data_IF_217073822819
#
_entry.id   IF_217073822819
#
_cell.length_a   1.000
_cell.length_b   1.000
_cell.length_c   1.000
_cell.angle_alpha   90.00
_cell.angle_beta   90.00
_cell.angle_gamma   90.00
#
_symmetry.space_group_name_H-M   'P 1'
#
loop_
_entity.id
_entity.type
_entity.pdbx_description
1 polymer ?
#
# COMPACT_ATOMS: atom_id res chain seq x y z
N UNK A 1 -22.46 25.70 0.71
CA UNK A 1 -21.72 25.29 0.08
C UNK A 1 -20.81 24.43 1.26
N UNK A 2 -21.11 23.08 0.35
CA UNK A 2 -20.59 21.66 1.57
C UNK A 2 -19.46 21.54 1.57
N UNK A 3 -18.58 21.68 2.25
CA UNK A 3 -17.16 21.58 2.53
C UNK A 3 -16.46 20.09 1.69
N UNK A 4 -16.20 20.35 0.81
CA UNK A 4 -15.54 19.18 0.09
C UNK A 4 -14.44 18.47 0.88
N UNK A 5 -14.12 18.48 1.54
CA UNK A 5 -13.25 18.14 2.19
C UNK A 5 -13.33 16.48 3.51
N UNK A 6 -15.12 16.19 3.58
CA UNK A 6 -15.61 15.52 4.73
C UNK A 6 -15.88 14.04 3.54
N UNK A 7 -16.02 12.85 3.42
CA UNK A 7 -16.37 11.85 2.95
C UNK A 7 -17.03 11.05 4.96
N UNK A 8 -17.85 10.22 4.40
CA UNK A 8 -18.94 9.42 5.71
C UNK A 8 -17.75 8.65 5.54
N UNK A 9 -17.95 7.36 6.77
CA UNK A 9 -17.17 6.37 6.87
C UNK A 9 -17.74 4.94 5.93
N UNK A 10 -18.57 5.27 4.94
CA UNK A 10 -19.75 4.25 4.07
C UNK A 10 -18.27 4.42 2.73
N UNK A 11 -18.59 5.92 2.75
CA UNK A 11 -17.57 5.84 1.07
C UNK A 11 -15.79 5.75 1.54
N UNK A 12 -15.87 5.71 2.31
CA UNK A 12 -14.36 5.73 2.90
C UNK A 12 -14.18 3.77 2.88
N UNK A 13 -14.90 3.32 3.44
CA UNK A 13 -15.02 1.65 3.22
C UNK A 13 -15.12 1.05 1.97
N UNK A 14 -15.81 1.65 0.74
CA UNK A 14 -16.26 1.62 -0.22
C UNK A 14 -14.86 1.40 -0.83
N UNK A 15 -14.05 2.48 -0.85
CA UNK A 15 -12.99 2.74 -1.44
C UNK A 15 -11.49 2.12 -0.89
N UNK A 16 -11.79 1.90 0.40
CA UNK A 16 -10.99 1.02 0.89
C UNK A 16 -11.28 -0.67 0.39
N UNK A 17 -12.25 -1.25 0.56
CA UNK A 17 -12.48 -2.47 -0.37
C UNK A 17 -11.64 -2.46 -1.67
N UNK A 18 -12.33 -1.50 -2.35
CA UNK A 18 -12.11 -1.48 -3.90
C UNK A 18 -10.35 -1.66 -4.08
N UNK A 19 -9.66 -0.90 -3.06
CA UNK A 19 -8.06 -0.77 -3.36
C UNK A 19 -7.58 -2.23 -2.71
N UNK A 20 -8.04 -3.03 -1.80
CA UNK A 20 -7.66 -4.22 -1.08
C UNK A 20 -8.12 -5.23 -2.29
N UNK A 21 -9.04 -4.96 -3.15
CA UNK A 21 -9.30 -6.72 -3.64
C UNK A 21 -7.99 -6.19 -5.36
N UNK A 22 -8.10 -4.35 -5.49
CA UNK A 22 -6.84 -4.38 -6.29
C UNK A 22 -5.44 -5.26 -6.03
N UNK A 23 -5.45 -4.37 -4.72
CA UNK A 23 -3.83 -4.67 -4.55
C UNK A 23 -3.73 -6.37 -4.04
N UNK A 24 -4.61 -7.43 -3.96
CA UNK A 24 -4.70 -8.59 -3.28
C UNK A 24 -4.56 -9.25 -4.95
N UNK A 25 -4.98 -8.67 -6.14
CA UNK A 25 -5.23 -9.81 -7.42
C UNK A 25 -4.01 -10.22 -7.61
N UNK A 26 -4.16 -11.41 -8.01
CA UNK A 26 -3.33 -12.58 -7.96
C UNK A 26 -1.86 -12.64 -7.21
N UNK A 27 -2.38 -12.07 -5.83
CA UNK A 27 -1.29 -12.27 -4.78
C UNK A 27 -1.58 -13.52 -3.68
N UNK A 28 -0.58 -14.03 -2.89
CA UNK A 28 -0.95 -15.53 -2.31
C UNK A 28 -0.14 -14.80 -1.22
N UNK A 29 -0.64 -15.26 0.37
CA UNK A 29 -0.04 -15.14 1.66
C UNK A 29 0.37 -16.12 1.60
N UNK A 30 1.73 -16.13 2.88
CA UNK A 30 2.75 -17.73 2.82
C UNK A 30 2.89 -17.50 3.38
N UNK A 31 3.59 -18.28 3.95
CA UNK A 31 3.60 -19.06 5.82
C UNK A 31 4.56 -17.84 6.64
N UNK A 32 5.95 -17.49 5.88
CA UNK A 32 6.92 -16.89 6.28
C UNK A 32 7.05 -14.79 5.48
N UNK A 33 6.17 -14.28 5.85
CA UNK A 33 6.18 -13.22 5.18
C UNK A 33 7.94 -11.84 5.52
N UNK A 34 7.36 -11.48 4.43
CA UNK A 34 8.67 -10.01 4.21
C UNK A 34 8.18 -8.47 4.09
N UNK A 35 8.11 -7.90 5.07
CA UNK A 35 8.13 -6.48 5.09
C UNK A 35 9.49 -5.95 4.28
N UNK A 36 9.24 -5.03 3.25
CA UNK A 36 10.73 -3.85 2.44
C UNK A 36 10.03 -2.52 3.12
N UNK A 37 11.11 -2.15 3.63
CA UNK A 37 10.40 -0.55 3.77
C UNK A 37 11.83 0.16 2.96
N UNK A 38 10.80 1.01 2.26
CA UNK A 38 12.00 1.86 1.26
C UNK A 38 12.23 3.19 1.79
N UNK A 39 13.67 3.68 1.76
CA UNK A 39 14.03 5.26 1.77
C UNK A 39 15.36 5.34 0.96
N UNK A 40 15.00 7.26 1.03
CA UNK A 40 16.01 7.72 -0.03
C UNK A 40 15.53 9.14 -0.18
N UNK A 41 15.81 10.08 -0.64
CA UNK A 41 15.12 11.46 -1.24
C UNK A 41 14.54 11.46 -2.44
N UNK A 42 13.55 12.20 -2.89
CA UNK A 42 12.99 12.09 -4.37
C UNK A 42 14.05 11.87 -5.24
N UNK A 43 13.71 11.56 -6.48
CA UNK A 43 14.89 10.91 -7.75
C UNK A 43 15.96 10.25 -7.16
N UNK A 44 15.71 9.49 -6.14
CA UNK A 44 16.94 8.45 -5.68
C UNK A 44 16.73 7.36 -6.28
N UNK A 45 16.09 7.23 -7.68
CA UNK A 45 15.90 5.71 -7.78
C UNK A 45 15.52 4.33 -7.01
N UNK A 46 14.33 4.84 -5.99
CA UNK A 46 13.45 3.68 -5.37
C UNK A 46 12.72 3.07 -6.30
N UNK A 47 12.18 3.28 -7.64
CA UNK A 47 11.20 2.55 -8.57
C UNK A 47 12.76 1.52 -8.88
N UNK A 48 13.58 1.26 -8.94
CA UNK A 48 14.78 0.51 -8.95
C UNK A 48 14.64 -0.45 -8.08
N UNK A 49 14.60 -0.40 -6.88
CA UNK A 49 14.45 -1.27 -5.26
C UNK A 49 13.50 -1.76 -5.93
N UNK A 50 11.97 -1.46 -6.27
CA UNK A 50 10.26 -1.94 -6.58
C UNK A 50 10.68 -3.09 -7.64
N UNK A 51 11.71 -2.85 -8.29
CA UNK A 51 11.82 -3.61 -9.67
C UNK A 51 12.57 -4.79 -9.13
N UNK A 52 13.35 -4.54 -8.17
CA UNK A 52 14.53 -5.90 -7.32
C UNK A 52 13.57 -6.86 -6.91
N UNK A 53 13.12 -6.12 -5.66
CA UNK A 53 11.63 -6.88 -4.89
C UNK A 53 10.62 -7.67 -5.86
N UNK A 54 9.83 -7.09 -6.70
CA UNK A 54 9.35 -7.43 -7.80
C UNK A 54 9.72 -8.74 -8.02
N UNK A 55 11.14 -8.76 -8.96
CA UNK A 55 11.71 -9.96 -9.56
C UNK A 55 12.04 -10.71 -8.30
N UNK A 56 12.74 -11.00 -7.09
CA UNK A 56 13.02 -11.36 -5.79
C UNK A 56 11.49 -12.21 -5.75
N UNK A 57 10.48 -11.52 -5.25
CA UNK A 57 9.34 -12.36 -5.07
C UNK A 57 8.42 -12.94 -6.04
N UNK A 58 8.93 -12.60 -7.33
CA UNK A 58 8.48 -13.23 -8.76
C UNK A 58 7.07 -12.74 -8.30
N UNK A 59 7.03 -11.26 -8.64
CA UNK A 59 5.58 -10.33 -8.42
C UNK A 59 4.39 -11.01 -7.33
N UNK A 60 5.23 -11.77 -6.45
CA UNK A 60 3.92 -12.24 -5.15
C UNK A 60 4.47 -11.31 -3.88
N UNK A 61 4.25 -9.42 -4.20
CA UNK A 61 4.31 -8.87 -3.24
C UNK A 61 3.20 -7.93 -3.55
N UNK A 62 3.09 -6.78 -2.28
CA UNK A 62 1.96 -6.25 -2.49
C UNK A 62 2.80 -4.61 -2.46
N UNK A 63 2.72 -3.83 -3.01
CA UNK A 63 3.01 -2.35 -3.28
C UNK A 63 2.35 -1.52 -2.33
N UNK A 64 2.84 -0.86 -1.72
CA UNK A 64 1.85 0.72 -1.16
C UNK A 64 2.44 2.05 -1.13
N UNK A 65 1.78 2.25 -2.34
CA UNK A 65 2.55 3.80 -2.05
C UNK A 65 1.31 5.23 -1.60
N UNK A 66 2.28 5.89 -0.58
CA UNK A 66 1.52 7.00 -0.59
C UNK A 66 1.36 7.95 -1.37
N UNK A 67 1.75 8.02 -2.43
CA UNK A 67 1.49 8.93 -3.55
C UNK A 67 0.10 8.24 -4.35
N UNK A 68 -0.16 6.91 -4.85
CA UNK A 68 -1.11 6.50 -5.02
C UNK A 68 -2.40 6.56 -3.46
N UNK A 69 -2.12 6.59 -2.75
CA UNK A 69 -2.91 7.19 -1.56
C UNK A 69 -3.20 8.77 -1.26
N UNK A 70 -2.70 9.27 -1.70
CA UNK A 70 -2.44 10.90 -1.70
C UNK A 70 -4.44 11.11 -2.18
N UNK A 71 -4.62 10.56 -2.98
CA UNK A 71 -6.21 10.05 -3.39
C UNK A 71 -6.99 9.92 -2.32
N UNK A 72 -6.35 9.17 -1.37
CA UNK A 72 -7.26 8.15 0.03
C UNK A 72 -7.04 9.09 1.00
N UNK A 73 -6.38 10.43 1.04
CA UNK A 73 -6.44 11.10 2.15
C UNK A 73 -5.00 11.39 3.24
N UNK A 74 -4.92 10.15 4.03
CA UNK A 74 -4.39 10.24 5.59
C UNK A 74 -4.01 8.74 5.66
N UNK A 75 -2.35 8.59 5.33
CA UNK A 75 -1.49 7.67 6.26
C UNK A 75 -2.20 7.07 7.53
N UNK A 76 -2.25 8.15 8.46
CA UNK A 76 -3.03 7.67 9.75
C UNK A 76 -3.80 7.40 9.95
N UNK A 77 -4.87 7.46 9.13
CA UNK A 77 -6.04 6.62 8.62
C UNK A 77 -6.31 4.82 8.35
N UNK A 78 -5.09 4.67 7.30
CA UNK A 78 -4.68 3.82 6.90
C UNK A 78 -3.88 2.64 7.37
N UNK A 79 -3.50 3.40 8.67
CA UNK A 79 -2.64 2.21 9.35
C UNK A 79 -3.75 1.02 10.38
N UNK A 80 -4.84 1.62 10.91
CA UNK A 80 -5.84 0.30 11.84
C UNK A 80 -6.62 -0.81 10.68
N UNK A 81 -6.46 -0.10 9.28
CA UNK A 81 -7.13 -0.74 8.27
C UNK A 81 -6.37 -1.71 7.30
N UNK A 82 -5.53 -2.18 7.78
CA UNK A 82 -4.73 -3.29 7.35
C UNK A 82 -5.50 -4.61 7.64
N UNK A 83 -5.98 -5.30 7.02
CA UNK A 83 -5.57 -6.84 7.63
C UNK A 83 -4.97 -7.33 8.07
N UNK A 84 -4.62 -7.91 9.10
CA UNK A 84 -3.88 -8.60 9.70
C UNK A 84 -2.49 -9.27 8.47
N UNK A 85 -1.70 -8.69 8.71
CA UNK A 85 -0.56 -8.78 7.41
C UNK A 85 0.51 -9.77 7.66
N UNK A 86 -0.24 -10.58 8.93
CA UNK A 86 0.89 -11.98 9.48
C UNK A 86 0.56 -13.02 8.11
N UNK A 87 1.37 -13.19 7.55
CA UNK A 87 1.99 -14.20 6.15
C UNK A 87 2.12 -13.37 4.89
N UNK A 88 1.66 -11.95 4.85
CA UNK A 88 2.07 -11.41 3.61
C UNK A 88 3.54 -10.60 3.52
N UNK A 89 3.88 -10.94 2.17
CA UNK A 89 5.19 -9.63 2.00
C UNK A 89 4.40 -8.52 1.32
N UNK A 90 5.38 -7.32 2.38
CA UNK A 90 4.47 -6.28 2.43
C UNK A 90 5.60 -4.95 1.75
N UNK A 91 5.35 -4.10 0.57
CA UNK A 91 6.70 -3.21 0.45
C UNK A 91 5.91 -1.84 0.58
N UNK A 92 5.98 -1.19 2.19
CA UNK A 92 5.68 0.04 2.40
C UNK A 92 6.81 1.18 1.57
N UNK A 93 6.14 2.18 1.07
CA UNK A 93 6.78 3.41 0.39
C UNK A 93 6.39 4.76 0.98
N UNK A 94 7.57 4.54 2.06
CA UNK A 94 8.05 5.82 3.15
C UNK A 94 7.70 6.92 1.71
N UNK A 95 7.17 8.44 1.92
CA UNK A 95 7.17 8.93 1.31
C UNK A 95 8.26 10.37 2.04
N UNK A 96 9.26 10.13 0.88
CA UNK A 96 10.07 11.44 0.50
C UNK A 96 9.90 11.80 -0.42
#
# INVERSE_FOLDING_TARGET
MANIVNFTDKQFENRLNDNLEELVQGKKAVESPTAFLLGGQPGSGKTSLRSAILEETQGNVIVIDKEGLKAAGEWHQLKPLFPSLEGKSVLDLGCG
#
